data_IF_123514743166
#
_entry.id   IF_123514743166
#
_cell.length_a   1.000
_cell.length_b   1.000
_cell.length_c   1.000
_cell.angle_alpha   90.00
_cell.angle_beta   90.00
_cell.angle_gamma   90.00
#
_symmetry.space_group_name_H-M   'P 1'
#
loop_
_entity.id
_entity.type
_entity.pdbx_description
1 polymer ?
#
# COMPACT_ATOMS: atom_id res chain seq x y z
N UNK A 1 8.60 6.96 26.50
CA UNK A 1 8.13 6.28 25.06
C UNK A 1 8.39 7.19 23.90
N UNK A 2 9.53 6.98 23.31
CA UNK A 2 10.40 7.52 22.18
C UNK A 2 9.70 7.12 20.89
N UNK A 3 9.01 8.19 20.26
CA UNK A 3 8.14 8.52 19.13
C UNK A 3 9.46 8.65 17.94
N UNK A 4 9.57 7.71 17.09
CA UNK A 4 10.25 8.02 16.31
C UNK A 4 9.83 7.95 15.20
N UNK A 5 9.82 9.39 14.95
CA UNK A 5 9.02 10.05 13.71
C UNK A 5 10.02 10.11 12.41
N UNK A 6 9.80 8.95 11.72
CA UNK A 6 10.51 8.70 10.55
C UNK A 6 9.66 9.50 9.12
N UNK A 7 10.54 10.80 9.09
CA UNK A 7 10.26 11.47 7.79
C UNK A 7 10.67 10.87 6.92
N UNK A 8 10.17 10.52 5.50
CA UNK A 8 10.76 10.19 4.33
C UNK A 8 10.14 11.06 3.31
N UNK A 9 11.36 11.67 3.01
CA UNK A 9 11.81 12.72 1.87
C UNK A 9 11.91 12.10 0.61
N UNK A 10 10.51 11.58 -0.18
CA UNK A 10 11.09 11.01 -1.63
C UNK A 10 11.74 11.65 -2.55
N UNK A 11 12.61 11.38 -2.59
CA UNK A 11 14.02 12.21 -3.93
C UNK A 11 13.18 11.41 -5.30
N UNK A 12 12.99 12.10 -6.08
CA UNK A 12 12.51 11.77 -7.51
C UNK A 12 13.47 11.74 -8.10
N UNK A 13 13.88 10.73 -8.34
CA UNK A 13 15.30 10.21 -9.30
C UNK A 13 15.14 10.01 -10.55
N UNK A 14 14.49 11.07 -11.54
CA UNK A 14 13.97 11.16 -12.72
C UNK A 14 15.68 10.15 -13.82
N UNK A 15 15.57 8.94 -13.96
CA UNK A 15 16.03 8.12 -15.07
C UNK A 15 15.16 8.04 -16.14
N UNK A 16 15.84 8.59 -17.39
CA UNK A 16 15.16 8.50 -18.45
C UNK A 16 15.87 8.14 -19.21
N UNK A 17 15.71 6.53 -19.81
CA UNK A 17 16.33 5.99 -20.94
C UNK A 17 15.51 4.95 -21.56
N UNK A 18 15.29 5.55 -22.87
CA UNK A 18 14.72 4.55 -23.68
C UNK A 18 15.14 3.37 -24.93
N UNK A 19 14.71 3.12 -25.28
CA UNK A 19 14.46 2.07 -26.63
C UNK A 19 14.57 0.65 -26.34
N UNK A 20 13.73 -0.22 -26.68
CA UNK A 20 13.59 -0.26 -28.27
C UNK A 20 13.14 -1.45 -28.20
N UNK A 21 12.24 -1.71 -29.42
CA UNK A 21 11.97 -3.29 -30.00
C UNK A 21 11.39 -4.00 -29.43
N UNK A 22 10.00 -3.96 -30.39
CA UNK A 22 9.21 -5.45 -30.99
C UNK A 22 9.84 -6.92 -30.64
N UNK A 23 9.31 -7.94 -30.14
CA UNK A 23 9.54 -8.96 -30.64
C UNK A 23 8.03 -9.83 -30.54
N UNK A 24 7.08 -10.10 -31.19
CA UNK A 24 5.74 -10.90 -30.96
C UNK A 24 6.14 -12.10 -30.95
N UNK A 25 5.69 -12.75 -29.66
CA UNK A 25 6.38 -14.42 -29.18
C UNK A 25 4.41 -13.96 -28.39
N UNK A 26 3.80 -15.26 -28.82
CA UNK A 26 2.43 -16.12 -28.25
C UNK A 26 2.89 -16.25 -27.01
N UNK A 27 1.89 -15.75 -26.26
CA UNK A 27 1.63 -16.57 -24.61
C UNK A 27 2.18 -16.12 -23.40
N UNK A 28 2.16 -14.82 -22.96
CA UNK A 28 2.90 -14.14 -21.84
C UNK A 28 1.91 -14.52 -20.66
N UNK A 29 1.87 -15.85 -19.92
CA UNK A 29 1.57 -15.26 -18.87
C UNK A 29 2.21 -14.05 -18.06
N UNK A 30 1.26 -13.40 -17.20
CA UNK A 30 1.26 -12.37 -16.78
C UNK A 30 2.89 -12.91 -15.70
N UNK A 31 3.97 -12.76 -15.97
CA UNK A 31 5.05 -12.30 -14.96
C UNK A 31 4.24 -12.01 -13.63
N UNK A 32 4.23 -12.67 -12.34
CA UNK A 32 4.16 -11.46 -11.22
C UNK A 32 5.19 -10.76 -10.94
N UNK A 33 4.51 -9.31 -10.97
CA UNK A 33 5.64 -8.80 -10.66
C UNK A 33 6.18 -8.76 -9.30
N UNK A 34 7.76 -8.58 -9.60
CA UNK A 34 8.48 -9.19 -8.07
C UNK A 34 8.63 -7.62 -7.02
N UNK A 35 7.70 -8.16 -6.62
CA UNK A 35 7.60 -6.90 -5.67
C UNK A 35 8.16 -7.24 -3.94
N UNK A 36 9.06 -6.85 -3.18
CA UNK A 36 9.81 -7.24 -2.21
C UNK A 36 9.19 -6.53 -1.19
N UNK A 37 8.10 -7.77 -0.44
CA UNK A 37 7.77 -7.92 0.59
C UNK A 37 8.35 -8.43 2.01
N UNK A 38 9.66 -8.51 1.78
CA UNK A 38 10.70 -9.36 2.78
C UNK A 38 10.86 -8.66 4.40
N UNK A 39 10.51 -7.82 4.46
CA UNK A 39 9.93 -7.16 5.79
C UNK A 39 8.73 -6.40 5.85
N UNK A 40 8.59 -5.85 7.38
CA UNK A 40 7.42 -4.82 7.33
C UNK A 40 7.20 -3.52 6.54
N UNK A 41 8.39 -3.34 7.21
CA UNK A 41 8.57 -1.66 6.42
C UNK A 41 8.56 -1.84 4.74
N UNK A 42 9.18 -2.70 4.14
CA UNK A 42 8.63 -3.04 2.54
C UNK A 42 7.13 -3.19 2.32
N UNK A 43 6.69 -3.97 2.95
CA UNK A 43 5.05 -4.30 2.68
C UNK A 43 4.30 -2.85 2.80
N UNK A 44 4.34 -2.10 4.45
CA UNK A 44 3.80 -0.83 4.81
C UNK A 44 4.38 0.52 3.35
N UNK A 45 5.23 0.14 2.77
CA UNK A 45 6.05 1.32 2.09
C UNK A 45 5.60 1.23 0.64
N UNK A 46 4.95 -0.44 0.28
CA UNK A 46 4.27 -0.75 -0.77
C UNK A 46 2.95 0.02 -0.54
N UNK A 47 2.19 -0.88 0.71
CA UNK A 47 0.97 -0.44 0.70
C UNK A 47 0.41 0.99 1.00
N UNK A 48 1.79 2.02 0.66
CA UNK A 48 1.60 3.36 0.77
C UNK A 48 1.58 3.80 -0.72
N UNK A 49 2.20 3.27 -1.33
CA UNK A 49 2.57 3.49 -2.92
C UNK A 49 1.10 3.29 -3.96
N UNK A 50 1.30 1.84 -3.70
CA UNK A 50 -0.69 1.39 -4.06
C UNK A 50 -1.90 2.04 -3.86
N UNK A 51 -1.62 2.82 -2.51
CA UNK A 51 -2.74 3.66 -2.40
C UNK A 51 -2.95 5.05 -2.37
N UNK A 52 -1.46 5.64 -2.49
CA UNK A 52 -1.54 7.00 -2.89
C UNK A 52 -0.81 7.50 -4.24
N UNK A 53 -0.12 6.97 -5.27
CA UNK A 53 0.72 6.80 -5.81
C UNK A 53 0.66 6.29 -7.26
N UNK A 54 -0.92 5.19 -6.97
CA UNK A 54 -1.42 4.58 -7.97
C UNK A 54 -0.23 3.04 -8.68
N UNK A 55 0.25 2.55 -7.74
CA UNK A 55 1.03 1.86 -8.31
C UNK A 55 0.24 0.65 -8.24
N UNK A 56 0.55 -0.08 -9.27
CA UNK A 56 -0.72 -1.69 -9.11
C UNK A 56 0.27 -2.88 -9.08
N UNK A 57 1.40 -2.57 -9.28
CA UNK A 57 2.37 -3.78 -9.46
C UNK A 57 2.64 -4.52 -8.06
N UNK A 58 2.19 -6.32 -7.93
CA UNK A 58 2.10 -6.71 -6.65
C UNK A 58 0.96 -6.77 -5.99
N UNK A 59 -0.14 -6.01 -5.94
CA UNK A 59 -1.54 -5.55 -5.38
C UNK A 59 -1.95 -6.89 -4.73
N UNK A 60 -2.04 -7.74 -5.43
CA UNK A 60 -2.80 -8.96 -5.03
C UNK A 60 -1.46 -10.18 -4.10
N UNK A 61 -0.41 -9.51 -3.96
CA UNK A 61 0.55 -9.88 -3.43
C UNK A 61 0.48 -9.34 -2.11
N UNK A 62 0.42 -8.19 -1.93
CA UNK A 62 -0.04 -7.39 -0.81
C UNK A 62 -0.68 -7.32 0.31
N UNK A 63 -1.95 -7.74 0.04
CA UNK A 63 -3.18 -7.71 0.73
C UNK A 63 -3.05 -9.48 1.24
N UNK A 64 -3.17 -9.82 2.25
CA UNK A 64 -3.86 -11.12 2.79
C UNK A 64 -5.01 -11.55 2.33
N UNK A 65 -5.39 -13.14 2.04
CA UNK A 65 -6.38 -13.46 1.41
C UNK A 65 -7.58 -13.39 2.10
N UNK A 66 -7.42 -13.30 3.89
CA UNK A 66 -8.33 -12.91 4.47
C UNK A 66 -8.62 -11.11 4.77
N UNK A 67 -7.60 -10.54 4.39
CA UNK A 67 -7.71 -9.15 4.12
C UNK A 67 -8.95 -8.40 4.37
N UNK A 68 -9.40 -7.87 5.24
CA UNK A 68 -10.92 -6.65 5.34
C UNK A 68 -10.31 -5.25 6.06
N UNK A 69 -10.96 -4.43 5.24
CA UNK A 69 -10.75 -3.15 5.28
C UNK A 69 -12.54 -2.49 5.83
N UNK A 70 -11.80 -1.31 6.88
CA UNK A 70 -13.43 -0.77 7.55
C UNK A 70 -12.95 0.21 7.35
N UNK A 71 -14.11 1.12 7.14
CA UNK A 71 -14.31 2.76 6.79
C UNK A 71 -15.08 2.87 7.71
N UNK A 72 -14.60 3.84 8.91
CA UNK A 72 -15.47 4.43 10.19
C UNK A 72 -16.21 5.56 9.56
N UNK A 73 -17.37 5.40 9.67
CA UNK A 73 -18.15 6.65 8.51
C UNK A 73 -19.70 6.38 9.84
N UNK A 74 -20.51 7.42 9.72
CA UNK A 74 -22.08 7.29 10.18
C UNK A 74 -22.43 6.25 9.52
N UNK A 75 -22.09 5.77 8.28
CA UNK A 75 -22.38 4.26 7.49
C UNK A 75 -21.52 3.39 7.70
N UNK A 76 -20.65 3.24 8.61
CA UNK A 76 -19.76 2.47 8.63
C UNK A 76 -19.78 0.99 7.69
N UNK A 77 -18.38 1.21 6.43
CA UNK A 77 -18.91 0.19 5.55
C UNK A 77 -17.32 -0.33 5.51
N UNK A 78 -17.70 -2.46 5.02
CA UNK A 78 -16.84 -2.74 5.23
C UNK A 78 -16.38 -2.93 3.49
N UNK A 79 -15.07 -3.64 2.97
CA UNK A 79 -14.57 -4.24 1.94
C UNK A 79 -13.94 -5.02 1.93
N UNK A 80 -13.96 -6.22 0.83
CA UNK A 80 -13.38 -7.53 1.16
C UNK A 80 -11.71 -7.00 -0.08
N UNK A 81 -11.19 -7.84 0.13
CA UNK A 81 -9.96 -7.81 -0.73
C UNK A 81 -9.98 -7.59 -1.90
N UNK A 82 -11.22 -8.84 -2.66
CA UNK A 82 -11.44 -8.50 -3.85
C UNK A 82 -11.75 -7.45 -4.18
N UNK A 83 -12.92 -6.41 -3.53
CA UNK A 83 -13.48 -5.09 -3.97
C UNK A 83 -12.28 -4.06 -3.62
N UNK A 84 -11.22 -4.60 -3.19
CA UNK A 84 -10.36 -3.24 -2.75
C UNK A 84 -9.21 -2.93 -3.61
N UNK A 85 -8.74 -4.63 -4.28
CA UNK A 85 -7.99 -4.63 -5.03
C UNK A 85 -8.49 -3.99 -6.58
N UNK A 86 -9.29 -4.64 -6.44
CA UNK A 86 -10.64 -3.97 -7.71
C UNK A 86 -10.15 -2.68 -7.92
N UNK A 87 -10.68 -1.92 -6.85
CA UNK A 87 -10.50 -0.30 -6.65
C UNK A 87 -8.95 -0.22 -7.04
N UNK A 88 -7.92 -0.21 -6.14
CA UNK A 88 -6.60 -0.24 -6.71
C UNK A 88 -6.37 -0.21 -8.07
N UNK A 89 -6.74 -1.47 -8.79
CA UNK A 89 -6.23 -1.27 -10.08
C UNK A 89 -6.99 -0.52 -11.17
N UNK A 90 -8.02 0.41 -10.63
CA UNK A 90 -8.84 1.15 -11.72
C UNK A 90 -8.10 2.17 -11.30
N UNK A 91 -7.71 2.66 -10.10
CA UNK A 91 -6.85 3.81 -9.74
C UNK A 91 -5.80 3.75 -10.45
N UNK A 92 -4.72 2.72 -11.11
CA UNK A 92 -3.52 2.62 -11.58
C UNK A 92 -3.08 3.65 -12.04
N UNK A 93 -1.73 4.48 -12.08
CA UNK A 93 -1.13 5.61 -12.50
C UNK A 93 -1.76 6.87 -11.66
N UNK A 94 -3.31 6.82 -11.16
CA UNK A 94 -3.21 8.00 -10.26
C UNK A 94 -2.78 8.16 -8.76
N UNK A 95 -1.81 9.31 -8.97
CA UNK A 95 -1.49 9.78 -7.48
C UNK A 95 -2.16 10.88 -6.99
N UNK A 96 -2.13 10.24 -5.55
CA UNK A 96 -3.08 11.40 -4.45
C UNK A 96 -2.30 12.71 -4.66
N UNK A 97 -2.91 13.90 -4.41
CA UNK A 97 -2.25 15.51 -3.76
C UNK A 97 -2.71 15.16 -2.46
N UNK A 98 -1.19 14.79 -1.88
CA UNK A 98 -1.54 14.77 -0.21
C UNK A 98 0.00 14.64 0.38
N UNK A 99 -0.07 14.77 1.41
CA UNK A 99 1.33 14.85 2.24
C UNK A 99 0.77 13.40 3.31
N UNK A 100 2.13 12.58 2.93
CA UNK A 100 2.10 10.90 3.94
C UNK A 100 2.91 10.82 4.95
N UNK A 101 2.38 10.83 5.93
CA UNK A 101 3.01 10.85 7.10
C UNK A 101 2.88 8.84 7.60
N UNK A 102 3.54 8.36 8.12
CA UNK A 102 3.57 7.27 8.72
C UNK A 102 4.13 7.06 10.22
N UNK A 103 3.66 6.72 11.05
CA UNK A 103 4.09 6.25 11.95
C UNK A 103 3.60 4.92 12.65
N UNK A 104 4.66 3.93 13.32
CA UNK A 104 4.60 2.55 13.43
C UNK A 104 3.90 2.85 15.22
N UNK A 105 2.78 2.13 14.95
CA UNK A 105 2.33 1.93 16.59
C UNK A 105 2.75 0.51 17.40
N UNK A 106 3.01 -0.44 16.47
CA UNK A 106 3.55 -1.60 17.54
C UNK A 106 4.51 -2.35 16.48
N UNK A 107 5.46 -3.21 16.88
CA UNK A 107 5.98 -4.35 16.19
C UNK A 107 6.29 -5.06 16.83
N UNK A 108 6.28 -6.55 15.90
CA UNK A 108 6.71 -7.20 16.14
C UNK A 108 7.37 -8.27 15.27
N UNK A 109 8.35 -9.46 15.74
CA UNK A 109 8.64 -10.03 14.86
C UNK A 109 7.89 -10.66 14.08
N UNK A 110 5.93 -10.91 13.99
CA UNK A 110 5.36 -11.29 13.15
C UNK A 110 3.83 -10.78 12.78
N UNK A 111 4.05 -9.25 13.39
CA UNK A 111 3.15 -8.53 13.08
C UNK A 111 3.77 -6.72 13.33
N UNK A 112 3.19 -6.05 12.63
CA UNK A 112 3.29 -4.71 12.62
C UNK A 112 1.46 -3.48 12.35
N UNK A 113 2.07 -3.15 13.71
CA UNK A 113 0.92 -2.14 13.54
C UNK A 113 0.91 -0.41 12.98
N UNK A 114 0.86 0.35 11.96
CA UNK A 114 1.17 1.25 11.42
C UNK A 114 -0.05 2.14 11.37
N UNK A 115 0.09 3.70 11.37
CA UNK A 115 -1.32 4.58 10.67
C UNK A 115 -0.31 5.57 10.25
N UNK A 116 -1.14 5.68 8.95
CA UNK A 116 -0.88 5.69 7.17
C UNK A 116 -1.71 7.16 7.37
N UNK A 117 -1.17 8.35 7.88
CA UNK A 117 -1.59 9.94 8.05
C UNK A 117 -1.90 10.11 6.35
N UNK A 118 -2.89 10.82 5.65
CA UNK A 118 -2.95 11.39 4.35
C UNK A 118 -3.60 12.68 4.52
N UNK A 119 -2.67 14.00 4.53
CA UNK A 119 -2.78 15.17 4.53
C UNK A 119 -3.37 15.76 3.57
N UNK A 120 -4.99 16.16 2.97
CA UNK A 120 -5.27 16.76 1.80
C UNK A 120 -5.80 18.14 2.08
N UNK A 121 -6.12 19.17 0.90
CA UNK A 121 -6.18 20.70 1.48
C UNK A 121 -7.61 20.68 2.06
N UNK A 122 -8.59 19.88 2.26
CA UNK A 122 -9.55 20.26 2.91
C UNK A 122 -9.85 18.78 3.94
N UNK A 123 -8.93 17.68 4.12
CA UNK A 123 -9.41 17.10 4.92
C UNK A 123 -8.26 16.01 5.27
N UNK A 124 -8.49 15.37 6.50
CA UNK A 124 -6.79 14.38 6.67
C UNK A 124 -7.96 12.98 6.40
N UNK A 125 -7.67 11.97 5.99
CA UNK A 125 -7.53 10.33 5.87
C UNK A 125 -6.92 9.75 7.35
N UNK A 126 -7.43 8.86 8.08
CA UNK A 126 -5.93 8.08 8.34
C UNK A 126 -6.21 6.75 8.14
N UNK A 127 -5.28 5.58 8.05
CA UNK A 127 -5.65 4.44 7.94
C UNK A 127 -4.50 3.81 8.77
N UNK A 128 -5.42 3.44 10.08
CA UNK A 128 -4.50 2.20 10.82
C UNK A 128 -4.68 0.53 10.16
N UNK A 129 -2.99 0.54 9.87
CA UNK A 129 -2.87 -0.94 8.79
C UNK A 129 -2.08 -1.85 9.99
N UNK A 130 -2.81 -3.10 9.85
CA UNK A 130 -2.24 -3.84 9.96
C UNK A 130 -1.24 -5.14 8.69
N UNK A 131 0.01 -5.41 9.28
CA UNK A 131 0.59 -6.19 8.63
C UNK A 131 1.25 -7.55 9.59
N UNK A 132 0.85 -8.59 8.84
CA UNK A 132 1.24 -10.09 9.44
C UNK A 132 2.25 -10.76 8.31
N UNK A 133 3.01 -11.53 9.36
CA UNK A 133 4.16 -12.13 8.52
C UNK A 133 3.42 -13.96 8.15
N UNK A 134 3.88 -13.63 6.69
CA UNK A 134 3.17 -15.46 6.23
C UNK A 134 4.01 -15.73 5.73
N UNK A 135 4.48 -16.65 6.07
CA UNK A 135 5.77 -17.52 5.11
C UNK A 135 7.14 -16.51 5.28
N UNK A 136 7.47 -16.84 3.79
CA UNK A 136 8.70 -15.80 3.87
C UNK A 136 8.86 -14.04 3.27
N UNK A 137 7.23 -14.11 3.41
CA UNK A 137 6.90 -12.37 3.46
C UNK A 137 5.59 -11.94 4.37
N UNK A 138 5.55 -10.70 3.71
CA UNK A 138 4.76 -9.85 5.04
C UNK A 138 3.83 -9.66 4.05
N UNK A 139 2.43 -9.48 4.67
CA UNK A 139 1.39 -8.81 3.98
C UNK A 139 0.16 -8.20 4.86
N UNK A 140 -0.79 -6.91 3.98
CA UNK A 140 -1.79 -6.48 4.66
C UNK A 140 -2.71 -7.45 4.53
N UNK A 141 -2.97 -7.47 6.32
CA UNK A 141 -4.10 -8.58 6.96
C UNK A 141 -5.59 -7.55 7.22
N UNK A 142 -5.34 -6.27 7.51
CA UNK A 142 -6.68 -5.36 8.22
C UNK A 142 -6.30 -3.92 7.86
N UNK A 143 -7.40 -3.48 7.34
CA UNK A 143 -7.08 -1.57 7.37
C UNK A 143 -8.09 -0.99 7.80
N UNK A 144 -8.24 0.42 8.73
CA UNK A 144 -9.30 0.64 9.35
C UNK A 144 -9.30 2.18 9.16
N UNK A 145 -10.12 3.02 8.47
CA UNK A 145 -10.04 4.07 7.65
C UNK A 145 -10.96 4.90 8.49
N UNK A 146 -10.54 6.08 8.62
CA UNK A 146 -10.92 7.16 9.30
C UNK A 146 -10.88 8.92 8.38
N UNK A 147 -11.68 9.78 8.41
CA UNK A 147 -11.95 11.05 7.96
C UNK A 147 -11.93 12.00 8.73
N UNK A 148 -11.31 13.03 8.69
CA UNK A 148 -11.42 14.26 9.67
C UNK A 148 -12.11 15.63 8.85
#
# INVERSE_FOLDING_TARGET
MNSLVKTFTAAALIAVSSLAMAAEGAGSKSAKANVNLSTADFALEHYVAVTTEGESAGVEQLFAEDFSQKVQSANAQSHSRSALIKSLKKQKGEKLICTVTTDIIEESANYMVAKVTLKFENFTKTDLVTLEREGSGWKVSKSINSYK
#
